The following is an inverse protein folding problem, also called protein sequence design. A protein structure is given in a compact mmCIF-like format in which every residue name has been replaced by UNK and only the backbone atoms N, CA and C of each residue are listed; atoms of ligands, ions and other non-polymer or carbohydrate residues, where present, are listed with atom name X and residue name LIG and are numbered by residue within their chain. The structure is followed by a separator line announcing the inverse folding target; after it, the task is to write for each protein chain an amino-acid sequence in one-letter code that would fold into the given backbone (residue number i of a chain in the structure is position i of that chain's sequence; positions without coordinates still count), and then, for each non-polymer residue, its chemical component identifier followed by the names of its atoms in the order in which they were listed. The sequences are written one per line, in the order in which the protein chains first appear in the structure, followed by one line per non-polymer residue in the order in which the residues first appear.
data_IF_127599453686
#
_entry.id   IF_127599453686
#
_cell.length_a   1.000
_cell.length_b   1.000
_cell.length_c   1.000
_cell.angle_alpha   90.00
_cell.angle_beta   90.00
_cell.angle_gamma   90.00
#
_symmetry.space_group_name_H-M   'P 1'
#
loop_
_entity.id
_entity.type
_entity.pdbx_description
1 polymer ?
#
# COMPACT_ATOMS: atom_id res chain seq x y z
N UNK A 1 -1.73 5.99 22.90
CA UNK A 1 -1.06 5.30 22.05
C UNK A 1 -2.42 4.05 21.59
N UNK A 2 -2.67 3.69 20.28
CA UNK A 2 -2.97 2.59 19.69
C UNK A 2 -1.89 1.73 19.08
N UNK A 3 -2.22 0.53 19.36
CA UNK A 3 -1.46 -0.24 18.47
C UNK A 3 -2.31 -1.77 18.34
N UNK A 4 -2.17 -2.37 17.46
CA UNK A 4 -3.17 -3.46 16.65
C UNK A 4 -1.87 -4.57 16.56
N UNK A 5 -2.12 -5.62 17.45
CA UNK A 5 -1.37 -6.78 16.97
C UNK A 5 -1.17 -7.58 15.44
N UNK A 6 -0.63 -6.96 15.09
CA UNK A 6 0.15 -7.08 13.40
C UNK A 6 1.54 -7.82 13.05
N UNK A 7 1.10 -9.05 12.59
CA UNK A 7 2.58 -9.46 12.38
C UNK A 7 2.89 -9.20 10.68
N UNK A 8 3.52 -8.43 11.28
CA UNK A 8 4.23 -7.17 9.96
C UNK A 8 5.78 -8.67 9.03
N UNK A 9 5.74 -8.92 8.22
CA UNK A 9 6.93 -9.77 7.66
C UNK A 9 7.22 -8.62 6.33
N UNK A 10 8.53 -9.27 6.40
CA UNK A 10 9.00 -7.91 4.97
C UNK A 10 9.26 -8.73 3.82
N UNK A 11 8.90 -8.01 2.92
CA UNK A 11 8.63 -8.11 0.62
C UNK A 11 9.78 -7.55 0.25
N UNK A 12 9.70 -8.31 -1.07
CA UNK A 12 9.94 -7.96 -1.83
C UNK A 12 9.65 -6.42 -2.73
N UNK A 13 8.53 -6.64 -2.20
CA UNK A 13 7.00 -5.37 -2.94
C UNK A 13 6.51 -5.10 -2.48
N UNK A 14 6.42 -3.54 -2.24
CA UNK A 14 5.84 -2.77 -0.88
C UNK A 14 3.91 -3.21 -1.31
N UNK A 15 3.30 -3.32 -2.45
CA UNK A 15 1.94 -3.30 -2.64
C UNK A 15 1.89 -5.08 -2.53
N UNK A 16 2.52 -5.92 -2.64
CA UNK A 16 2.47 -7.44 -2.87
C UNK A 16 2.33 -7.62 -1.27
N UNK A 17 3.34 -7.16 -0.56
CA UNK A 17 3.72 -7.20 1.10
C UNK A 17 2.70 -6.83 1.83
N UNK A 18 1.94 -5.29 1.37
CA UNK A 18 1.13 -4.86 2.69
C UNK A 18 -0.13 -5.65 2.29
N UNK A 19 -0.20 -6.27 0.96
CA UNK A 19 -1.67 -6.65 0.76
C UNK A 19 -1.66 -8.25 1.18
N UNK A 20 -0.21 -9.04 1.15
CA UNK A 20 -0.44 -10.25 2.00
C UNK A 20 -0.45 -10.07 3.33
N UNK A 21 0.43 -9.42 3.98
CA UNK A 21 0.09 -8.85 5.41
C UNK A 21 -1.08 -8.70 6.18
N UNK A 22 -2.25 -7.74 5.27
CA UNK A 22 -3.68 -7.81 5.60
C UNK A 22 -4.09 -8.90 5.40
N UNK A 23 -3.81 -10.12 4.33
CA UNK A 23 -4.71 -10.91 4.25
C UNK A 23 -4.17 -11.98 5.69
N UNK A 24 -3.09 -12.05 5.73
CA UNK A 24 -2.72 -12.84 7.04
C UNK A 24 -2.84 -12.48 8.59
N UNK A 25 -3.27 -11.04 8.86
CA UNK A 25 -4.14 -10.69 9.95
C UNK A 25 -5.70 -10.79 9.80
N UNK A 26 -6.12 -11.37 8.55
CA UNK A 26 -7.68 -11.40 8.90
C UNK A 26 -7.75 -13.25 8.57
N UNK A 27 -6.38 -13.98 9.30
CA UNK A 27 -6.30 -15.32 8.92
C UNK A 27 -5.97 -15.76 8.04
N UNK A 28 -5.74 -15.50 6.54
CA UNK A 28 -5.28 -15.74 5.23
C UNK A 28 -3.65 -15.55 4.99
N UNK A 29 -3.06 -17.46 5.52
CA UNK A 29 -1.57 -17.36 4.96
C UNK A 29 -1.00 -17.26 3.53
N UNK A 30 -1.52 -16.35 2.58
CA UNK A 30 -0.83 -16.51 1.30
C UNK A 30 0.64 -16.09 1.31
N UNK A 31 1.39 -17.00 0.50
CA UNK A 31 2.84 -16.23 0.18
C UNK A 31 2.88 -14.96 -0.81
N UNK A 32 4.02 -14.26 -0.69
CA UNK A 32 3.96 -13.28 -1.54
C UNK A 32 4.21 -13.46 -2.84
N UNK A 33 5.04 -14.64 -3.32
CA UNK A 33 4.99 -15.01 -4.75
C UNK A 33 3.40 -15.31 -5.34
N UNK A 34 2.57 -16.13 -4.10
CA UNK A 34 1.36 -16.00 -4.81
C UNK A 34 0.52 -14.84 -4.84
N UNK A 35 0.75 -14.09 -4.16
CA UNK A 35 0.26 -12.95 -3.96
C UNK A 35 0.02 -12.14 -5.46
N UNK A 36 1.54 -11.75 -5.66
CA UNK A 36 1.89 -11.16 -6.86
C UNK A 36 1.18 -12.13 -8.44
N UNK A 37 1.58 -13.01 -8.11
CA UNK A 37 0.66 -14.31 -9.71
C UNK A 37 -1.16 -13.78 -9.51
N UNK A 38 -1.43 -13.82 -8.48
CA UNK A 38 -3.32 -13.57 -8.28
C UNK A 38 -3.29 -12.24 -8.75
N UNK A 39 -2.86 -11.48 -8.52
CA UNK A 39 -3.27 -9.77 -8.73
C UNK A 39 -2.12 -9.27 -10.49
N UNK A 40 -1.83 -10.51 -11.08
CA UNK A 40 -1.48 -10.29 -12.21
C UNK A 40 -0.76 -9.05 -12.50
N UNK A 41 0.80 -9.25 -11.42
CA UNK A 41 1.97 -7.71 -11.00
C UNK A 41 2.98 -8.14 -12.38
N UNK A 42 2.92 -8.49 -12.87
CA UNK A 42 4.26 -8.95 -14.08
C UNK A 42 3.13 -8.04 -15.26
N UNK A 43 4.07 -7.14 -15.57
CA UNK A 43 3.53 -6.21 -15.69
C UNK A 43 4.44 -5.57 -16.90
N UNK A 44 4.01 -5.11 -17.98
CA UNK A 44 5.01 -3.95 -18.70
C UNK A 44 4.20 -3.36 -19.92
N UNK A 45 4.56 -1.75 -19.68
CA UNK A 45 4.17 -0.67 -20.62
C UNK A 45 4.97 0.17 -20.84
N UNK A 46 4.74 0.91 -22.56
CA UNK A 46 5.45 1.26 -22.74
C UNK A 46 4.87 2.76 -23.38
N UNK A 47 4.44 4.02 -22.95
CA UNK A 47 3.79 4.91 -23.88
C UNK A 47 4.73 5.75 -24.43
N UNK A 48 5.09 5.75 -25.37
CA UNK A 48 5.72 7.31 -26.26
C UNK A 48 5.27 8.38 -26.40
N UNK A 49 4.15 8.38 -26.43
CA UNK A 49 2.92 9.38 -26.34
C UNK A 49 2.88 10.08 -25.33
N UNK A 50 2.84 9.51 -24.07
CA UNK A 50 2.87 10.49 -22.87
C UNK A 50 3.87 10.32 -21.84
N UNK A 51 4.18 11.61 -21.38
CA UNK A 51 5.46 11.95 -21.26
C UNK A 51 4.95 12.53 -19.84
N UNK A 52 6.14 12.00 -18.71
CA UNK A 52 5.88 12.28 -17.45
C UNK A 52 7.30 12.76 -17.20
N UNK A 53 7.29 14.01 -16.60
CA UNK A 53 9.15 14.76 -15.91
C UNK A 53 10.15 14.84 -17.10
N UNK A 54 9.16 14.82 -18.69
CA UNK A 54 10.03 14.63 -20.08
C UNK A 54 10.29 13.89 -20.68
N UNK A 55 10.28 12.79 -20.26
CA UNK A 55 10.36 10.95 -20.69
C UNK A 55 9.12 9.91 -20.90
N UNK A 56 9.15 9.49 -21.87
CA UNK A 56 8.02 8.30 -21.97
C UNK A 56 7.52 7.55 -20.57
N UNK A 57 6.19 7.41 -20.24
CA UNK A 57 5.91 6.88 -19.82
C UNK A 57 6.26 4.91 -19.63
N UNK A 58 7.25 4.50 -18.78
CA UNK A 58 7.75 3.30 -18.64
C UNK A 58 7.63 2.83 -17.48
N UNK A 59 6.31 1.57 -17.18
CA UNK A 59 6.01 0.87 -16.36
C UNK A 59 6.39 -0.82 -16.56
N UNK A 60 6.82 -0.97 -15.25
CA UNK A 60 7.13 -2.58 -15.06
C UNK A 60 6.26 -3.09 -13.96
N UNK A 61 5.24 -2.37 -13.29
CA UNK A 61 4.27 -2.95 -12.25
C UNK A 61 3.18 -1.62 -12.58
N UNK A 62 1.80 -1.86 -12.36
CA UNK A 62 0.29 -1.80 -12.29
C UNK A 62 0.17 -0.65 -11.28
N UNK A 63 -0.48 0.30 -11.84
CA UNK A 63 -0.96 1.35 -10.89
C UNK A 63 -1.24 0.93 -9.37
N UNK A 64 -0.76 2.12 -8.70
CA UNK A 64 -1.00 1.66 -7.31
C UNK A 64 -2.22 1.31 -6.41
N UNK A 65 -2.65 0.19 -5.88
CA UNK A 65 -3.97 0.27 -5.57
C UNK A 65 -4.50 -1.46 -6.29
N UNK A 66 -3.76 -1.54 -7.46
CA UNK A 66 -4.25 -2.44 -8.54
C UNK A 66 -3.68 -3.92 -7.85
N UNK A 67 -2.92 -3.68 -7.44
CA UNK A 67 -2.40 -5.45 -6.56
C UNK A 67 -4.01 -5.78 -5.64
N UNK A 68 -3.78 -4.84 -4.41
CA UNK A 68 -4.64 -5.09 -3.83
C UNK A 68 -6.17 -5.26 -4.03
N UNK A 69 -6.71 -4.52 -4.97
CA UNK A 69 -8.18 -4.46 -5.97
C UNK A 69 -8.34 -5.66 -6.36
N UNK A 70 -7.13 -6.42 -7.24
CA UNK A 70 -7.23 -7.53 -8.10
C UNK A 70 -7.35 -8.91 -6.89
N UNK A 71 -6.18 -8.61 -6.56
CA UNK A 71 -6.30 -9.77 -5.35
C UNK A 71 -7.45 -10.35 -4.16
N UNK A 72 -7.67 -8.84 -3.91
CA UNK A 72 -9.35 -9.34 -2.89
C UNK A 72 -10.35 -9.44 -3.55
N UNK A 73 -10.46 -9.12 -4.80
CA UNK A 73 -11.57 -9.36 -5.82
C UNK A 73 -11.15 -10.67 -6.23
N UNK A 74 -10.12 -11.15 -7.01
CA UNK A 74 -10.32 -12.65 -6.82
C UNK A 74 -10.28 -13.86 -6.14
N UNK A 75 -10.05 -13.61 -5.03
CA UNK A 75 -10.12 -14.11 -3.84
C UNK A 75 -12.04 -13.92 -2.81
N UNK A 76 -12.43 -13.09 -3.58
CA UNK A 76 -14.04 -12.82 -2.83
C UNK A 76 -13.81 -12.35 -1.38
N UNK A 77 -12.91 -11.22 -1.57
CA UNK A 77 -12.88 -10.32 -0.24
C UNK A 77 -13.80 -9.33 -0.17
N UNK A 78 -14.69 -8.30 0.49
CA UNK A 78 -15.13 -7.42 0.35
C UNK A 78 -14.07 -6.11 1.03
N UNK A 79 -13.87 -5.21 0.33
CA UNK A 79 -12.75 -4.30 0.49
C UNK A 79 -13.03 -2.56 0.44
N UNK A 80 -12.73 -2.05 0.78
CA UNK A 80 -13.28 -0.74 1.17
C UNK A 80 -11.69 0.20 0.42
N UNK A 81 -12.11 1.40 -0.54
CA UNK A 81 -10.44 1.77 -0.56
C UNK A 81 -11.40 3.30 -0.74
N UNK A 82 -10.78 4.34 -0.49
CA UNK A 82 -10.96 5.76 -0.01
C UNK A 82 -9.71 6.59 -0.45
N UNK A 83 -10.31 7.57 -1.40
CA UNK A 83 -9.19 8.36 -1.85
C UNK A 83 -9.68 9.88 -0.53
N UNK A 84 -8.64 10.88 -0.40
CA UNK A 84 -8.54 11.93 0.07
C UNK A 84 -7.72 13.03 -0.43
N UNK A 85 -8.90 14.11 -0.58
CA UNK A 85 -8.13 15.55 -1.13
C UNK A 85 -7.72 16.30 0.37
N UNK A 86 -8.46 15.87 1.32
CA UNK A 86 -8.31 16.76 2.85
C UNK A 86 -7.57 16.15 3.33
N UNK A 87 -5.98 16.36 4.44
CA UNK A 87 -5.58 15.46 5.28
C UNK A 87 -6.43 15.31 6.64
N UNK A 88 -7.00 16.09 6.88
CA UNK A 88 -7.54 16.24 8.16
C UNK A 88 -8.83 15.03 8.77
N UNK A 89 -9.36 14.89 6.76
CA UNK A 89 -10.65 13.65 6.79
C UNK A 89 -9.83 12.74 6.63
N UNK A 90 -8.65 12.30 5.62
CA UNK A 90 -7.58 11.09 5.95
C UNK A 90 -7.52 10.79 7.18
N UNK A 91 -6.99 11.69 8.27
CA UNK A 91 -6.05 11.62 9.33
C UNK A 91 -7.51 11.14 10.29
N UNK A 92 -8.81 11.30 10.21
CA UNK A 92 -9.33 11.08 10.97
C UNK A 92 -10.39 10.01 10.76
N UNK A 93 -10.35 9.43 9.61
CA UNK A 93 -10.70 8.00 8.77
C UNK A 93 -9.56 6.99 9.07
N UNK A 94 -8.44 7.62 9.33
CA UNK A 94 -7.56 6.46 9.53
C UNK A 94 -7.44 6.16 11.10
N UNK A 95 -7.83 6.92 12.19
CA UNK A 95 -7.90 7.29 13.57
C UNK A 95 -8.86 6.21 13.65
N UNK A 96 -10.39 6.15 13.39
CA UNK A 96 -11.31 5.73 13.44
C UNK A 96 -10.89 4.35 13.02
N UNK A 97 -10.05 3.62 12.33
CA UNK A 97 -10.06 2.71 11.60
C UNK A 97 -9.44 1.76 12.63
N UNK A 98 -8.51 2.83 13.24
CA UNK A 98 -7.05 1.91 14.08
C UNK A 98 -8.23 1.47 15.23
N UNK A 99 -8.58 2.96 15.94
CA UNK A 99 -10.03 2.44 16.63
C UNK A 99 -10.45 1.43 17.14
N UNK A 100 -10.81 0.83 15.89
CA UNK A 100 -11.68 -0.19 14.96
C UNK A 100 -11.16 -1.15 15.34
N UNK A 101 -9.93 -1.59 15.81
CA UNK A 101 -8.54 -2.44 15.36
C UNK A 101 -8.48 -2.83 13.95
N UNK A 102 -8.81 -2.19 12.90
CA UNK A 102 -8.95 -2.23 11.45
C UNK A 102 -6.82 -2.04 10.88
N UNK A 103 -6.23 -2.59 10.49
CA UNK A 103 -5.12 -2.26 9.81
C UNK A 103 -5.55 -1.90 8.92
N UNK A 104 -4.31 -0.93 8.17
CA UNK A 104 -5.30 -0.27 7.17
C UNK A 104 -4.01 -0.21 6.09
N UNK A 105 -3.79 -0.60 4.86
CA UNK A 105 -3.18 -0.47 3.73
C UNK A 105 -3.37 1.04 3.46
N UNK A 106 -1.88 1.78 3.48
CA UNK A 106 -2.22 3.30 2.36
C UNK A 106 -0.99 3.23 1.18
N UNK A 107 -1.25 4.70 0.67
CA UNK A 107 0.03 5.01 -0.43
C UNK A 107 0.19 6.21 -0.03
N UNK A 108 1.43 6.50 0.14
CA UNK A 108 2.08 7.32 0.71
C UNK A 108 3.39 7.97 -0.35
N UNK A 109 3.96 9.19 -0.23
CA UNK A 109 4.86 9.83 -0.32
C UNK A 109 6.20 8.83 0.31
N UNK A 110 7.25 8.40 -0.53
CA UNK A 110 8.68 8.45 0.30
C UNK A 110 9.25 9.41 1.15
N UNK A 111 9.12 10.42 0.45
CA UNK A 111 9.96 11.58 0.99
C UNK A 111 9.62 11.48 2.69
N UNK A 112 8.30 11.53 2.73
CA UNK A 112 7.93 11.82 4.21
C UNK A 112 8.28 10.30 5.04
N UNK A 113 8.59 9.62 4.74
CA UNK A 113 8.90 8.40 6.00
C UNK A 113 10.07 8.34 6.16
N UNK A 114 10.20 8.39 7.80
CA UNK A 114 11.43 8.92 8.50
C UNK A 114 12.44 7.66 8.67
N UNK A 115 12.18 6.40 8.54
CA UNK A 115 13.14 5.36 8.85
C UNK A 115 13.48 4.90 7.13
N UNK A 116 13.18 5.37 6.18
CA UNK A 116 13.56 5.59 4.40
C UNK A 116 14.99 6.02 4.41
N UNK A 117 16.53 5.74 4.27
CA UNK A 117 17.18 6.46 3.79
C UNK A 117 17.39 7.52 3.40
N UNK A 118 17.91 8.51 3.47
CA UNK A 118 18.50 9.60 2.74
C UNK A 118 18.19 9.53 1.17
N UNK A 119 19.05 8.87 1.25
CA UNK A 119 19.75 8.83 -0.52
C UNK A 119 17.98 8.38 -1.23
N UNK A 120 17.20 7.76 -0.29
CA UNK A 120 16.17 6.94 -1.13
C UNK A 120 14.47 7.99 -0.73
N UNK A 121 14.82 8.99 -0.24
CA UNK A 121 14.00 10.01 0.25
C UNK A 121 13.48 10.74 -1.07
N UNK A 122 12.53 10.62 -1.84
CA UNK A 122 12.61 11.51 -3.11
C UNK A 122 11.10 11.30 -3.13
N UNK A 123 10.49 12.74 -3.86
CA UNK A 123 9.07 12.78 -4.43
C UNK A 123 8.34 11.72 -5.16
N UNK A 124 7.96 10.58 -4.69
CA UNK A 124 7.43 9.34 -5.42
C UNK A 124 5.85 8.96 -4.48
N UNK A 125 5.18 8.96 -5.07
CA UNK A 125 3.98 9.59 -4.14
C UNK A 125 2.92 7.64 -4.23
N UNK A 126 3.78 6.75 -4.53
CA UNK A 126 3.26 5.14 -4.77
C UNK A 126 3.99 3.89 -3.90
N UNK A 127 4.31 4.78 -2.93
CA UNK A 127 4.74 3.76 -1.81
C UNK A 127 3.76 3.27 -0.94
N UNK A 128 3.49 2.03 -0.88
CA UNK A 128 2.70 1.09 0.12
C UNK A 128 3.12 0.67 1.27
N UNK A 129 2.13 1.10 2.23
CA UNK A 129 2.59 1.02 3.95
C UNK A 129 1.67 -0.05 4.15
N UNK A 130 1.82 -0.78 5.41
CA UNK A 130 0.80 -1.07 6.32
C UNK A 130 0.79 -0.35 8.03
N UNK A 131 -0.46 0.04 7.93
CA UNK A 131 -0.86 1.47 9.42
C UNK A 131 -1.16 0.43 10.56
N UNK A 132 -0.72 0.00 11.31
CA UNK A 132 -1.40 -0.16 12.36
C UNK A 132 -1.43 -0.37 13.99
N UNK A 133 -0.94 1.26 14.09
CA UNK A 133 -0.68 1.87 15.41
C UNK A 133 -0.82 3.38 14.77
N UNK A 134 -0.67 3.93 16.19
CA UNK A 134 -0.55 5.38 16.34
C UNK A 134 -0.36 5.89 17.76
N UNK A 135 0.98 7.04 17.53
CA UNK A 135 1.56 7.08 19.11
C UNK A 135 1.82 8.44 19.13
N UNK A 136 0.70 9.50 20.11
CA UNK A 136 0.36 11.21 19.45
C UNK A 136 0.29 11.31 17.81
N UNK A 137 1.06 11.68 17.36
CA UNK A 137 1.00 12.27 16.01
C UNK A 137 1.48 11.30 15.00
N UNK A 138 2.18 10.44 15.50
CA UNK A 138 2.52 9.47 14.32
C UNK A 138 2.00 8.40 14.32
N UNK A 139 2.12 7.61 13.18
CA UNK A 139 1.67 6.60 12.75
C UNK A 139 2.50 5.37 12.53
#
# INVERSE_FOLDING_TARGET
MIEIAFDHRPSAHCENGVTRNLLHFYGYDYSEPLVFGLSASLYFVHLPFVRLAGFPVTSFRPLPGMIFSRTTRLLGFGTRQHIYFNRSRAERKLDSLLAEGTPTGAVVGMYFLPYMPAEYRFHFNAHNIAVFGKDGDDY
#
